data_IF_005123690200
#
_entry.id   IF_005123690200
#
_cell.length_a   1.000
_cell.length_b   1.000
_cell.length_c   1.000
_cell.angle_alpha   90.00
_cell.angle_beta   90.00
_cell.angle_gamma   90.00
#
_symmetry.space_group_name_H-M   'P 1'
#
loop_
_entity.id
_entity.type
_entity.pdbx_description
1 polymer ?
#
# COMPACT_ATOMS: atom_id res chain seq x y z
N UNK A 1 16.64 -11.23 8.58
CA UNK A 1 15.43 -10.63 9.34
C UNK A 1 14.93 -9.07 9.38
N UNK A 2 16.16 -8.25 8.84
CA UNK A 2 15.69 -7.20 8.53
C UNK A 2 15.23 -6.79 7.37
N UNK A 3 15.57 -7.90 6.37
CA UNK A 3 14.50 -7.57 5.13
C UNK A 3 12.89 -7.75 4.96
N UNK A 4 12.37 -8.57 5.69
CA UNK A 4 11.05 -8.17 6.11
C UNK A 4 10.62 -6.85 6.53
N UNK A 5 11.32 -6.33 7.43
CA UNK A 5 11.21 -5.26 8.49
C UNK A 5 11.24 -3.73 7.27
N UNK A 6 12.14 -3.94 6.81
CA UNK A 6 12.54 -3.22 5.47
C UNK A 6 11.36 -2.69 4.13
N UNK A 7 11.10 -4.10 3.82
CA UNK A 7 10.05 -4.52 2.68
C UNK A 7 9.16 -3.91 3.17
N UNK A 8 8.43 -3.98 4.60
CA UNK A 8 6.99 -3.42 5.50
C UNK A 8 7.15 -2.03 5.66
N UNK A 9 8.47 -1.59 5.65
CA UNK A 9 8.52 0.27 5.51
C UNK A 9 8.48 0.80 4.35
N UNK A 10 9.49 0.08 3.47
CA UNK A 10 9.16 0.66 1.87
C UNK A 10 7.32 0.46 1.49
N UNK A 11 6.91 -0.84 1.77
CA UNK A 11 5.45 -0.74 1.31
C UNK A 11 4.64 0.27 2.08
N UNK A 12 4.53 0.41 3.30
CA UNK A 12 4.10 1.49 4.31
C UNK A 12 4.28 2.86 3.54
N UNK A 13 5.24 3.31 3.28
CA UNK A 13 5.72 4.19 2.45
C UNK A 13 5.37 5.21 1.52
N UNK A 14 5.39 3.66 0.26
CA UNK A 14 4.44 3.77 -0.76
C UNK A 14 2.60 4.11 -0.52
N UNK A 15 2.34 3.48 0.64
CA UNK A 15 1.16 3.26 0.70
C UNK A 15 0.59 5.20 1.43
N UNK A 16 1.47 5.82 2.02
CA UNK A 16 1.35 7.11 2.53
C UNK A 16 1.26 7.95 1.51
N UNK A 17 2.22 7.79 0.59
CA UNK A 17 2.60 8.47 -0.59
C UNK A 17 1.11 8.00 -2.24
N UNK A 18 0.51 7.17 -2.05
CA UNK A 18 -0.84 6.78 -2.33
C UNK A 18 -2.20 7.53 -2.08
N UNK A 19 -1.79 7.46 -0.67
CA UNK A 19 -2.88 8.58 0.16
C UNK A 19 -2.78 9.58 0.08
N UNK A 20 -1.96 10.30 0.04
CA UNK A 20 -1.74 11.99 -0.40
C UNK A 20 -1.68 12.37 -1.79
N UNK A 21 -2.08 11.66 -3.02
CA UNK A 21 -2.49 11.61 -4.10
C UNK A 21 -3.72 12.31 -4.12
N UNK A 22 -3.92 13.75 -4.86
CA UNK A 22 -4.90 14.07 -5.09
C UNK A 22 -5.95 13.73 -5.82
N UNK A 23 -5.17 12.33 -6.74
CA UNK A 23 -6.22 11.67 -7.51
C UNK A 23 -6.88 10.48 -6.63
N UNK A 24 -6.65 10.34 -5.48
CA UNK A 24 -7.56 9.66 -4.31
C UNK A 24 -8.54 10.47 -4.04
N UNK A 25 -7.95 11.53 -3.32
CA UNK A 25 -9.56 12.61 -2.69
C UNK A 25 -10.59 12.56 -3.98
N UNK A 26 -10.32 12.89 -5.29
CA UNK A 26 -11.42 12.89 -6.47
C UNK A 26 -12.01 11.65 -6.28
N UNK A 27 -11.15 10.20 -6.24
CA UNK A 27 -11.99 9.15 -6.14
C UNK A 27 -12.46 8.52 -4.89
N UNK A 28 -12.29 9.19 -4.12
CA UNK A 28 -12.87 9.42 -2.40
C UNK A 28 -14.01 8.65 -2.23
N UNK A 29 -15.37 8.85 -3.13
CA UNK A 29 -16.89 8.38 -3.27
C UNK A 29 -17.09 7.30 -4.13
N UNK A 30 -16.36 7.53 -5.14
CA UNK A 30 -16.30 6.14 -6.26
C UNK A 30 -16.43 4.84 -5.86
N UNK A 31 -16.83 3.78 -6.63
CA UNK A 31 -16.67 2.53 -6.34
C UNK A 31 -15.24 2.07 -6.19
N UNK A 32 -14.83 1.07 -5.79
CA UNK A 32 -13.48 0.19 -5.54
C UNK A 32 -13.76 -0.79 -6.79
N UNK A 33 -12.55 -1.87 -6.69
CA UNK A 33 -12.49 -2.69 -7.17
C UNK A 33 -13.28 -4.03 -6.70
N UNK A 34 -13.76 -3.72 -5.14
CA UNK A 34 -14.20 -4.78 -4.82
C UNK A 34 -15.78 -4.34 -4.54
N UNK A 35 -16.53 -5.27 -5.17
CA UNK A 35 -17.76 -5.14 -5.04
C UNK A 35 -18.69 -4.54 -4.20
N UNK A 36 -19.35 -3.46 -4.16
CA UNK A 36 -20.47 -3.09 -3.05
C UNK A 36 -19.28 -2.31 -2.20
N UNK A 37 -18.32 -1.78 -2.35
CA UNK A 37 -17.35 -0.83 -1.50
C UNK A 37 -16.47 0.24 -2.36
N UNK A 38 -16.52 1.29 -1.52
CA UNK A 38 -15.66 2.66 -2.12
C UNK A 38 -14.42 2.67 -1.81
N UNK A 39 -13.80 3.72 -2.89
CA UNK A 39 -12.63 3.58 -2.26
C UNK A 39 -12.42 4.07 -1.01
N UNK A 40 -12.84 4.95 -0.63
CA UNK A 40 -12.50 5.43 0.87
C UNK A 40 -12.52 4.12 1.73
N UNK A 41 -13.34 2.93 2.09
CA UNK A 41 -13.50 1.73 2.40
C UNK A 41 -12.25 1.12 2.29
N UNK A 42 -11.53 0.72 1.28
CA UNK A 42 -10.20 0.20 1.01
C UNK A 42 -9.05 0.78 1.58
N UNK A 43 -9.02 2.39 1.44
CA UNK A 43 -8.19 3.42 1.80
C UNK A 43 -8.08 3.00 3.55
N UNK A 44 -9.39 3.02 4.05
CA UNK A 44 -9.55 2.85 5.38
C UNK A 44 -9.10 1.73 5.90
N UNK A 45 -9.08 0.53 5.07
CA UNK A 45 -8.91 -0.84 5.77
C UNK A 45 -7.50 -0.91 5.73
N UNK A 46 -6.67 -0.53 4.74
CA UNK A 46 -4.96 -0.26 4.28
C UNK A 46 -4.58 0.99 5.41
N UNK A 47 -5.28 1.63 6.23
CA UNK A 47 -4.55 2.37 7.48
C UNK A 47 -4.89 2.04 8.59
N UNK A 48 -6.06 1.16 8.81
CA UNK A 48 -6.31 0.18 9.87
C UNK A 48 -5.20 -0.85 9.71
N UNK A 49 -4.55 -1.44 8.89
CA UNK A 49 -3.91 -2.52 8.27
C UNK A 49 -2.18 -2.07 9.29
N UNK A 50 -2.02 -0.95 8.85
CA UNK A 50 -0.44 0.08 8.83
C UNK A 50 -1.06 0.55 10.93
N UNK A 51 -2.25 0.75 11.28
CA UNK A 51 -2.93 1.01 12.59
C UNK A 51 -2.40 -0.08 13.52
N UNK A 52 -3.01 -1.27 13.34
CA UNK A 52 -3.00 -3.01 13.72
C UNK A 52 -1.24 -3.22 14.14
N UNK A 53 -0.43 -3.07 12.93
CA UNK A 53 0.88 -3.54 12.81
C UNK A 53 1.73 -2.42 13.37
N UNK A 54 1.22 -0.90 14.18
CA UNK A 54 1.91 -0.51 14.64
C UNK A 54 1.30 -0.94 16.85
N UNK A 55 0.18 -1.51 16.35
CA UNK A 55 -0.06 -1.83 18.12
C UNK A 55 0.19 -2.62 18.19
N UNK A 56 0.74 -3.88 17.54
CA UNK A 56 1.46 -5.52 17.72
C UNK A 56 3.10 -4.79 17.76
N UNK A 57 3.17 -3.69 17.69
CA UNK A 57 4.55 -3.13 18.15
C UNK A 57 4.61 -2.17 19.33
N UNK A 58 3.58 -2.47 19.63
CA UNK A 58 3.68 -1.34 21.00
C UNK A 58 3.59 0.30 20.99
N UNK A 59 3.08 0.53 19.74
CA UNK A 59 3.58 2.20 18.65
C UNK A 59 2.08 2.57 18.35
N UNK A 60 1.29 1.76 18.24
CA UNK A 60 -0.59 1.97 17.86
C UNK A 60 -1.28 2.42 18.30
N UNK A 61 -1.90 3.60 17.95
CA UNK A 61 -3.62 3.80 18.74
C UNK A 61 -4.50 3.03 19.11
N UNK A 62 -4.91 2.31 20.05
CA UNK A 62 -5.69 1.23 20.07
C UNK A 62 -7.51 1.67 19.84
N UNK A 63 -7.56 2.67 19.17
CA UNK A 63 -8.65 3.41 18.08
C UNK A 63 -8.16 4.45 17.24
N UNK A 64 -9.15 4.35 15.75
CA UNK A 64 -8.98 5.87 14.70
C UNK A 64 -8.70 6.64 15.84
N UNK A 65 -7.92 7.65 15.20
CA UNK A 65 -7.88 8.87 15.55
C UNK A 65 -9.26 9.94 14.80
N UNK A 66 -9.79 9.58 13.76
CA UNK A 66 -11.02 10.00 13.54
C UNK A 66 -12.19 8.93 12.60
N UNK A 67 -13.63 9.84 13.54
CA UNK A 67 -14.59 8.66 13.13
C UNK A 67 -15.26 8.86 12.00
N UNK A 68 -14.84 10.08 11.14
CA UNK A 68 -15.70 10.19 9.83
C UNK A 68 -14.47 10.33 9.30
N UNK A 69 -13.43 9.55 8.60
CA UNK A 69 -12.12 9.69 7.71
C UNK A 69 -12.88 10.40 6.14
N UNK A 70 -11.98 11.61 6.12
CA UNK A 70 -12.06 12.25 4.31
C UNK A 70 -10.34 11.24 4.20
N UNK A 71 -10.29 11.89 3.32
CA UNK A 71 -9.44 11.40 2.03
C UNK A 71 -8.12 11.77 2.94
N UNK A 72 -7.90 13.14 3.33
CA UNK A 72 -6.51 14.27 3.80
C UNK A 72 -6.78 13.48 5.29
N UNK A 73 -7.58 13.36 6.35
CA UNK A 73 -7.07 12.99 7.58
C UNK A 73 -6.55 11.40 7.63
N UNK A 74 -7.16 10.74 6.55
CA UNK A 74 -6.63 9.32 6.44
C UNK A 74 -4.89 8.92 5.97
N UNK A 75 -4.32 9.92 4.90
CA UNK A 75 -3.39 10.49 4.85
C UNK A 75 -2.73 11.03 5.88
N UNK A 76 -3.13 11.70 6.85
CA UNK A 76 -2.21 11.96 7.92
C UNK A 76 -2.41 11.44 8.57
N UNK A 77 -3.62 10.13 8.86
CA UNK A 77 -3.60 8.51 9.94
C UNK A 77 -1.85 8.16 9.87
N UNK A 78 -2.00 7.69 8.52
CA UNK A 78 -0.92 7.00 7.90
C UNK A 78 0.50 7.33 7.71
N UNK A 79 0.59 8.98 7.51
CA UNK A 79 1.26 9.16 7.85
C UNK A 79 2.25 9.81 9.18
N UNK A 80 1.39 9.66 10.38
CA UNK A 80 1.41 9.51 11.74
C UNK A 80 1.77 8.20 12.20
N UNK A 81 1.46 7.03 11.58
CA UNK A 81 1.38 5.66 11.71
C UNK A 81 2.91 5.14 11.12
N UNK A 82 3.22 5.66 10.32
CA UNK A 82 4.72 5.07 9.66
C UNK A 82 5.46 5.92 10.32
N UNK A 83 5.73 7.36 10.57
CA UNK A 83 6.55 7.91 11.69
C UNK A 83 7.17 6.85 12.78
N UNK A 84 6.15 6.61 13.32
CA UNK A 84 6.20 5.58 14.54
C UNK A 84 6.82 4.67 14.21
N UNK A 85 6.05 3.90 13.18
CA UNK A 85 7.54 2.59 13.11
C UNK A 85 8.48 2.69 12.58
N UNK A 86 8.94 4.04 11.97
CA UNK A 86 10.46 4.06 11.73
C UNK A 86 11.03 5.01 13.01
N UNK A 87 10.61 5.96 14.06
CA UNK A 87 11.47 6.59 15.20
C UNK A 87 12.37 5.40 16.16
N UNK A 88 11.94 3.83 15.60
CA UNK A 88 12.45 2.77 16.71
C UNK A 88 13.55 2.18 15.68
N UNK A 89 13.92 2.81 14.76
CA UNK A 89 15.24 2.22 13.58
C UNK A 89 16.74 2.74 13.91
N UNK A 90 16.77 3.92 14.98
CA UNK A 90 17.89 5.11 15.43
C UNK A 90 17.48 4.65 16.98
N UNK A 91 18.79 4.07 17.55
CA UNK A 91 18.37 4.08 18.90
C UNK A 91 17.95 4.68 19.80
N UNK A 92 17.00 4.23 20.95
CA UNK A 92 16.92 5.22 21.89
C UNK A 92 17.29 4.66 23.33
N UNK A 93 18.04 5.50 24.17
CA UNK A 93 18.59 4.85 25.52
C UNK A 93 17.76 4.80 26.77
N UNK A 94 16.61 3.51 26.80
CA UNK A 94 15.61 3.31 28.20
C UNK A 94 15.21 2.22 28.27
N UNK A 95 15.40 1.19 28.96
CA UNK A 95 14.69 0.41 29.79
C UNK A 95 14.18 -0.71 28.83
N UNK A 96 15.13 -1.86 29.23
CA UNK A 96 14.45 -3.17 28.73
C UNK A 96 15.06 -3.89 27.75
N UNK A 97 15.35 -5.03 27.24
CA UNK A 97 15.10 -5.56 25.72
C UNK A 97 13.40 -5.93 25.54
N UNK A 98 12.80 -4.78 24.95
CA UNK A 98 12.13 -5.21 23.90
C UNK A 98 13.07 -5.94 22.87
N UNK A 99 12.28 -7.52 22.65
CA UNK A 99 12.50 -7.98 21.63
C UNK A 99 12.37 -7.71 20.23
N UNK A 100 13.07 -7.46 19.61
CA UNK A 100 13.08 -6.49 18.58
C UNK A 100 11.67 -6.82 17.60
N UNK A 101 10.58 -5.91 17.84
CA UNK A 101 9.17 -6.15 17.41
C UNK A 101 9.21 -6.87 15.95
N UNK A 102 8.77 -8.05 15.94
CA UNK A 102 9.07 -8.50 14.55
C UNK A 102 7.62 -8.14 13.39
N UNK A 103 7.64 -7.86 12.74
CA UNK A 103 6.76 -7.43 11.75
C UNK A 103 6.55 -9.06 10.67
N UNK A 104 4.74 -9.66 11.01
CA UNK A 104 5.50 -11.14 10.54
C UNK A 104 5.22 -11.01 9.21
N UNK A 105 5.50 -11.84 7.97
CA UNK A 105 5.88 -11.88 6.90
C UNK A 105 4.02 -11.97 6.18
N UNK A 106 3.94 -12.31 6.91
CA UNK A 106 1.45 -11.59 7.23
C UNK A 106 1.43 -10.72 6.69
N UNK A 107 1.55 -9.71 7.66
CA UNK A 107 1.45 -8.44 7.85
C UNK A 107 1.87 -7.72 6.38
N UNK A 108 3.18 -8.00 5.99
CA UNK A 108 3.37 -7.46 4.89
C UNK A 108 2.74 -7.95 3.63
N UNK A 109 2.67 -9.16 3.61
CA UNK A 109 1.43 -9.45 2.53
C UNK A 109 0.46 -8.70 2.64
N UNK A 110 -0.32 -8.88 3.90
CA UNK A 110 -1.83 -8.30 3.67
C UNK A 110 -1.43 -6.48 3.48
N UNK A 111 -0.39 -5.78 3.72
CA UNK A 111 -0.47 -4.41 3.29
C UNK A 111 0.02 -4.31 1.87
N UNK A 112 1.13 -5.21 1.06
CA UNK A 112 0.83 -5.57 -0.14
C UNK A 112 -0.79 -5.63 -0.57
N UNK A 113 -1.39 -6.02 -0.73
CA UNK A 113 -2.47 -6.85 -1.38
C UNK A 113 -4.03 -5.19 -0.96
N UNK A 114 -3.79 -4.88 0.12
CA UNK A 114 -4.37 -3.43 0.66
C UNK A 114 -3.88 -2.64 -0.35
N UNK A 115 -2.63 -2.49 -0.57
CA UNK A 115 -2.12 -1.53 -1.52
C UNK A 115 -2.14 -1.72 -3.11
N UNK A 116 -2.14 -2.70 -3.16
CA UNK A 116 -2.63 -3.29 -4.63
C UNK A 116 -4.26 -2.57 -4.74
N UNK A 117 -4.93 -3.37 -4.25
CA UNK A 117 -6.25 -2.98 -4.34
C UNK A 117 -6.89 -1.43 -4.69
N UNK A 118 -6.07 -0.28 -3.24
CA UNK A 118 -6.05 0.73 -3.35
C UNK A 118 -5.96 1.33 -4.79
N UNK A 119 -4.56 1.09 -5.00
CA UNK A 119 -4.23 1.62 -6.71
C UNK A 119 -5.06 1.41 -7.74
N UNK A 120 -5.64 -0.12 -7.58
CA UNK A 120 -6.39 -0.29 -8.36
C UNK A 120 -7.74 0.02 -8.73
N UNK A 121 -8.20 0.54 -7.43
CA UNK A 121 -9.38 1.05 -7.17
C UNK A 121 -9.30 2.81 -7.49
N UNK A 122 -8.26 3.71 -7.30
CA UNK A 122 -7.86 4.30 -7.72
C UNK A 122 -7.77 4.77 -9.28
N UNK A 123 -7.07 3.74 -9.72
CA UNK A 123 -6.82 3.74 -11.44
C UNK A 123 -7.89 3.44 -12.06
N UNK A 124 -8.81 3.21 -11.65
CA UNK A 124 -9.87 2.53 -12.57
C UNK A 124 -10.30 3.85 -12.91
N UNK A 125 -10.78 5.04 -12.24
CA UNK A 125 -10.89 6.04 -12.53
C UNK A 125 -10.16 7.08 -12.74
N UNK A 126 -8.82 7.15 -12.57
CA UNK A 126 -7.95 7.83 -13.54
C UNK A 126 -7.62 7.57 -15.21
N UNK A 127 -7.70 8.44 -16.29
CA UNK A 127 -7.03 8.43 -17.28
C UNK A 127 -5.89 8.59 -17.38
N UNK A 128 -4.99 7.22 -17.20
CA UNK A 128 -3.61 7.15 -17.89
C UNK A 128 -3.00 7.91 -19.30
N UNK A 129 -2.72 8.48 -19.32
CA UNK A 129 -2.03 8.56 -20.84
C UNK A 129 -1.48 7.39 -21.24
N UNK A 130 -1.62 6.66 -22.77
CA UNK A 130 -0.77 5.87 -23.06
C UNK A 130 0.69 5.60 -22.94
N UNK A 131 1.30 6.80 -22.87
CA UNK A 131 2.90 7.58 -22.69
C UNK A 131 3.05 6.97 -21.31
N UNK A 132 2.34 7.39 -20.93
CA UNK A 132 2.41 7.13 -18.79
C UNK A 132 2.82 5.61 -18.43
N UNK A 133 1.47 4.88 -19.19
CA UNK A 133 1.28 3.52 -19.46
C UNK A 133 2.71 2.64 -19.46
N UNK A 134 2.98 3.37 -20.60
CA UNK A 134 4.44 2.64 -21.57
C UNK A 134 5.41 2.83 -20.60
N UNK A 135 6.02 3.85 -20.11
CA UNK A 135 7.00 4.39 -19.11
C UNK A 135 6.53 3.57 -18.10
N UNK A 136 5.48 3.33 -17.61
CA UNK A 136 5.12 2.20 -16.08
C UNK A 136 5.89 1.04 -16.64
N UNK A 137 5.45 0.03 -17.61
CA UNK A 137 5.35 -0.64 -17.95
C UNK A 137 7.06 -1.05 -18.27
N UNK A 138 7.79 -0.35 -18.88
CA UNK A 138 9.13 -0.47 -19.45
C UNK A 138 9.87 -0.17 -18.07
N UNK A 139 9.59 0.57 -16.95
CA UNK A 139 10.14 0.58 -15.78
C UNK A 139 10.18 -1.10 -14.86
N UNK A 140 8.79 -1.73 -14.82
CA UNK A 140 8.71 -2.53 -14.41
C UNK A 140 9.54 -3.63 -14.86
N UNK A 141 9.53 -3.77 -16.19
CA UNK A 141 10.02 -4.85 -17.31
C UNK A 141 11.50 -4.67 -16.63
N UNK A 142 12.05 -3.41 -16.76
CA UNK A 142 13.56 -3.31 -16.49
C UNK A 142 13.85 -3.81 -14.85
N UNK A 143 13.01 -3.55 -13.89
CA UNK A 143 13.29 -3.67 -12.99
C UNK A 143 13.08 -5.48 -12.62
N UNK A 144 12.27 -6.28 -13.05
CA UNK A 144 12.08 -7.74 -13.44
C UNK A 144 13.37 -8.47 -14.08
N UNK A 145 14.05 -7.69 -15.02
CA UNK A 145 14.94 -8.10 -15.67
C UNK A 145 16.31 -8.59 -14.26
N UNK A 146 16.03 -7.25 -13.40
CA UNK A 146 17.01 -7.06 -12.33
C UNK A 146 17.01 -8.31 -11.22
N UNK A 147 15.92 -9.14 -11.21
CA UNK A 147 15.46 -9.13 -9.94
C UNK A 147 15.42 -10.44 -9.97
N UNK A 148 15.90 -11.96 -8.83
CA UNK A 148 15.68 -13.04 -8.96
C UNK A 148 14.56 -13.65 -9.41
N UNK A 149 13.78 -14.13 -9.93
CA UNK A 149 12.28 -14.58 -10.10
C UNK A 149 11.54 -13.61 -11.05
N UNK A 150 12.22 -12.55 -11.48
CA UNK A 150 11.55 -11.65 -12.07
C UNK A 150 11.09 -11.86 -13.14
N UNK A 151 11.84 -13.16 -14.14
CA UNK A 151 10.96 -13.06 -15.46
C UNK A 151 9.85 -14.46 -15.40
N UNK A 152 9.60 -15.06 -13.97
CA UNK A 152 8.67 -15.87 -13.68
C UNK A 152 7.33 -15.14 -13.39
N UNK A 153 7.46 -13.54 -13.25
CA UNK A 153 6.28 -12.83 -12.70
C UNK A 153 6.07 -12.35 -13.56
N UNK A 154 7.38 -11.68 -14.58
CA UNK A 154 6.84 -11.45 -15.86
C UNK A 154 6.03 -12.61 -17.20
N UNK A 155 5.74 -13.93 -16.76
CA UNK A 155 5.42 -14.36 -17.78
C UNK A 155 3.88 -14.82 -16.94
N UNK A 156 4.15 -14.94 -15.79
CA UNK A 156 2.50 -14.59 -15.10
C UNK A 156 1.60 -13.41 -15.66
N UNK A 157 2.58 -12.68 -15.69
CA UNK A 157 1.95 -10.99 -15.70
C UNK A 157 1.18 -11.11 -16.97
N UNK A 158 2.17 -11.76 -18.29
CA UNK A 158 1.51 -11.73 -19.50
C UNK A 158 0.62 -13.27 -19.59
N UNK A 159 0.09 -14.03 -19.32
CA UNK A 159 -0.95 -14.85 -18.74
C UNK A 159 -1.96 -14.21 -18.55
N UNK A 160 -2.09 -13.32 -17.13
CA UNK A 160 -2.95 -12.38 -16.90
C UNK A 160 -3.68 -11.65 -17.77
N UNK A 161 -2.61 -11.13 -18.49
CA UNK A 161 -3.33 -9.68 -19.62
C UNK A 161 -3.58 -10.60 -20.75
N UNK A 162 -3.28 -11.72 -21.16
CA UNK A 162 -3.59 -12.47 -21.87
C UNK A 162 -5.45 -13.04 -21.81
N UNK A 163 -5.52 -12.91 -20.16
CA UNK A 163 -7.03 -13.89 -20.41
C UNK A 163 -7.83 -13.13 -19.64
N UNK A 164 -7.39 -11.51 -19.60
CA UNK A 164 -8.07 -10.18 -19.57
C UNK A 164 -9.48 -10.12 -20.55
N UNK A 165 -10.53 -9.97 -19.86
CA UNK A 165 -11.67 -9.88 -21.10
C UNK A 165 -11.65 -8.30 -21.12
N UNK A 166 -11.41 -7.72 -23.03
CA UNK A 166 -10.83 -7.35 -23.57
C UNK A 166 -11.85 -5.98 -23.10
N UNK A 167 -11.95 -4.94 -22.36
CA UNK A 167 -12.78 -3.54 -21.94
C UNK A 167 -12.58 -3.20 -23.45
N UNK A 168 -14.05 -3.49 -23.83
CA UNK A 168 -14.83 -3.14 -25.44
C UNK A 168 -15.30 -1.72 -24.70
N UNK A 169 -14.42 -0.71 -24.90
CA UNK A 169 -14.76 0.79 -24.79
C UNK A 169 -16.07 0.70 -25.64
N UNK A 170 -17.28 0.81 -25.13
CA UNK A 170 -18.28 1.74 -26.03
C UNK A 170 -18.25 3.04 -26.11
#
# INVERSE_FOLDING_TARGET
MTETRSAFLACASVAVRLLERPELAAAWALPSVHDGLRVRDVATELVRGLRLSALDLGRGPSVPSVLRPTAESTAREARLLVERLEQHAVGGPAGGPIEGGHVPASRLASLAADLEDLALSVGQHVDVSPTTARAALELLVASARGATGGVAALDGLSSTLRSAPAVVRA
#
